data_IF_275176816117
#
_entry.id   IF_275176816117
#
_cell.length_a   1.000
_cell.length_b   1.000
_cell.length_c   1.000
_cell.angle_alpha   90.00
_cell.angle_beta   90.00
_cell.angle_gamma   90.00
#
_symmetry.space_group_name_H-M   'P 1'
#
loop_
_entity.id
_entity.type
_entity.pdbx_description
1 polymer ?
#
# COMPACT_ATOMS: atom_id res chain seq x y z
N UNK A 1 36.32 4.49 7.25
CA UNK A 1 35.29 4.44 5.82
C UNK A 1 34.96 2.77 5.77
N UNK A 2 33.50 3.05 6.42
CA UNK A 2 33.47 1.61 6.18
C UNK A 2 32.97 0.86 4.81
N UNK A 3 33.29 -0.43 4.68
CA UNK A 3 33.41 -0.59 3.12
C UNK A 3 31.87 -1.59 3.11
N UNK A 4 31.71 -0.41 2.03
CA UNK A 4 30.20 -0.58 1.22
C UNK A 4 30.33 -1.95 1.16
N UNK A 5 28.67 -2.63 1.92
CA UNK A 5 28.84 -4.06 1.36
C UNK A 5 27.63 -4.16 0.57
N UNK A 6 27.13 -3.42 0.17
CA UNK A 6 25.87 -3.35 -0.79
C UNK A 6 26.09 -2.11 -1.43
N UNK A 7 25.46 -2.19 -2.81
CA UNK A 7 25.21 -0.92 -3.67
C UNK A 7 24.15 0.04 -3.61
N UNK A 8 22.96 -0.94 -3.38
CA UNK A 8 21.52 -0.18 -2.55
C UNK A 8 20.80 -1.19 -1.34
N UNK A 9 20.90 -0.47 -0.04
CA UNK A 9 19.57 -0.87 0.90
C UNK A 9 18.43 -0.37 1.03
N UNK A 10 17.56 -1.23 0.67
CA UNK A 10 16.01 -0.85 0.30
C UNK A 10 15.66 -1.44 2.37
N UNK A 11 14.93 0.00 3.23
CA UNK A 11 14.13 0.12 4.23
C UNK A 11 12.58 -0.42 4.00
N UNK A 12 12.17 -1.50 4.59
CA UNK A 12 10.28 -1.45 3.91
C UNK A 12 10.58 -2.71 2.96
N UNK A 13 9.86 -3.67 3.33
CA UNK A 13 9.65 -4.78 1.68
C UNK A 13 8.43 -5.47 2.02
N UNK A 14 7.38 -3.78 1.55
CA UNK A 14 6.28 -4.24 1.15
C UNK A 14 5.97 -3.42 -0.35
N UNK A 15 5.07 -3.05 -0.98
CA UNK A 15 4.67 -2.63 -2.06
C UNK A 15 5.55 -1.67 -2.65
N UNK A 16 5.94 -0.98 -1.87
CA UNK A 16 7.18 -0.19 -2.32
C UNK A 16 8.51 -0.81 -2.58
N UNK A 17 9.18 -1.41 -1.22
CA UNK A 17 10.71 -1.78 -1.19
C UNK A 17 10.53 -2.71 -2.11
N UNK A 18 10.22 -3.95 -2.14
CA UNK A 18 10.29 -5.39 -2.53
C UNK A 18 10.19 -5.17 -3.99
N UNK A 19 9.24 -4.60 -4.69
CA UNK A 19 9.61 -4.42 -6.54
C UNK A 19 10.90 -3.31 -6.62
N UNK A 20 10.66 -2.40 -5.75
CA UNK A 20 12.29 -1.30 -6.22
C UNK A 20 13.89 -2.60 -5.70
N UNK A 21 13.49 -3.36 -4.66
CA UNK A 21 14.86 -4.10 -4.25
C UNK A 21 14.82 -5.45 -5.86
N UNK A 22 13.59 -5.94 -5.88
CA UNK A 22 13.89 -6.69 -7.18
C UNK A 22 14.18 -6.16 -8.17
N UNK A 23 13.98 -4.91 -9.14
CA UNK A 23 14.42 -4.33 -10.30
C UNK A 23 15.36 -4.27 -10.19
N UNK A 24 16.08 -3.51 -8.99
CA UNK A 24 17.95 -3.44 -8.64
C UNK A 24 18.78 -4.47 -9.05
N UNK A 25 18.23 -5.73 -8.55
CA UNK A 25 18.65 -7.54 -8.18
C UNK A 25 18.55 -7.59 -9.61
N UNK A 26 17.74 -7.55 -10.70
CA UNK A 26 17.25 -7.89 -11.95
C UNK A 26 18.46 -6.98 -12.58
N UNK A 27 18.99 -5.34 -12.61
CA UNK A 27 19.86 -4.78 -12.81
C UNK A 27 21.27 -5.22 -12.95
N UNK A 28 21.43 -6.44 -11.64
CA UNK A 28 22.52 -6.60 -10.76
C UNK A 28 23.29 -5.85 -9.70
N UNK A 29 22.44 -5.08 -8.98
CA UNK A 29 22.80 -4.17 -8.27
C UNK A 29 22.71 -5.16 -6.89
N UNK A 30 24.09 -5.48 -6.39
CA UNK A 30 24.37 -5.89 -4.59
C UNK A 30 23.11 -4.92 -3.57
N UNK A 31 21.56 -5.87 -3.44
CA UNK A 31 20.58 -5.18 -2.97
C UNK A 31 20.65 -5.63 -1.59
N UNK A 32 20.25 -5.39 -0.41
CA UNK A 32 20.00 -5.83 1.09
C UNK A 32 18.41 -5.01 0.89
N UNK A 33 17.40 -5.87 1.05
CA UNK A 33 16.36 -5.44 1.50
C UNK A 33 15.86 -5.57 2.99
N UNK A 34 15.38 -4.81 3.98
CA UNK A 34 15.16 -5.20 5.33
C UNK A 34 13.76 -4.74 5.36
N UNK A 35 13.18 -5.24 6.29
CA UNK A 35 11.74 -5.24 7.35
C UNK A 35 11.97 -5.72 8.54
N UNK A 36 11.26 -4.94 9.34
CA UNK A 36 10.90 -5.31 10.83
C UNK A 36 9.79 -6.59 10.97
N UNK A 37 8.94 -6.51 10.03
CA UNK A 37 8.43 -7.89 9.95
C UNK A 37 8.70 -8.99 9.24
N UNK A 38 8.06 -10.16 9.57
CA UNK A 38 8.28 -11.60 8.89
C UNK A 38 7.00 -11.79 7.96
N UNK A 39 6.90 -12.06 7.09
CA UNK A 39 5.63 -11.96 5.96
C UNK A 39 5.48 -13.87 5.37
N UNK A 40 4.32 -13.84 5.53
CA UNK A 40 3.18 -12.94 5.07
C UNK A 40 3.03 -12.15 6.40
N UNK A 41 2.57 -10.90 6.65
CA UNK A 41 1.95 -10.31 7.29
C UNK A 41 1.20 -9.62 6.92
N UNK A 42 -0.13 -8.99 7.77
CA UNK A 42 -0.98 -7.98 7.23
C UNK A 42 -0.30 -6.38 7.55
N UNK A 43 -1.35 -5.37 6.98
CA UNK A 43 -1.43 -3.88 7.21
C UNK A 43 -2.54 -3.28 6.82
N UNK A 44 -3.01 -2.01 7.49
CA UNK A 44 -3.97 -1.88 6.93
C UNK A 44 -4.11 -0.84 5.52
N UNK A 45 -4.87 -1.17 4.49
CA UNK A 45 -5.06 -1.16 3.30
C UNK A 45 -6.36 -1.73 2.42
N UNK A 46 -6.53 -0.48 1.46
CA UNK A 46 -7.54 -0.89 0.80
C UNK A 46 -7.18 -2.33 -0.17
N UNK A 47 -6.21 -2.32 -0.61
CA UNK A 47 -5.95 -4.00 -1.41
C UNK A 47 -5.92 -3.41 -2.46
N UNK A 48 -6.50 -2.35 -3.23
CA UNK A 48 -6.70 -1.85 -4.74
C UNK A 48 -5.41 -1.85 -5.52
N UNK A 49 -5.17 -3.18 -6.30
CA UNK A 49 -4.52 -3.18 -7.58
C UNK A 49 -5.31 -2.69 -9.14
N UNK A 50 -5.19 -1.43 -9.49
CA UNK A 50 -5.87 -0.37 -10.39
C UNK A 50 -5.59 -1.03 -11.77
N UNK A 51 -5.85 -1.40 -12.88
CA UNK A 51 -5.10 -1.54 -14.34
C UNK A 51 -3.49 -1.39 -14.05
N UNK A 52 -3.13 0.13 -14.01
CA UNK A 52 -1.70 0.33 -14.42
C UNK A 52 -0.82 -0.49 -13.58
N UNK A 53 -1.46 -0.80 -12.05
CA UNK A 53 -0.39 -1.50 -11.47
C UNK A 53 -0.59 -3.14 -11.76
N UNK A 54 -1.62 -3.66 -12.22
CA UNK A 54 -1.65 -4.70 -13.31
C UNK A 54 -0.87 -4.99 -14.46
N UNK A 55 -0.30 -4.03 -14.71
CA UNK A 55 0.50 -3.81 -16.14
C UNK A 55 1.53 -3.93 -15.24
N UNK A 56 2.12 -3.29 -14.32
CA UNK A 56 3.13 -3.37 -13.36
C UNK A 56 3.50 -4.73 -13.40
N UNK A 57 2.71 -5.37 -12.68
CA UNK A 57 3.11 -7.08 -12.47
C UNK A 57 3.23 -7.49 -14.12
N UNK A 58 2.22 -7.80 -14.67
CA UNK A 58 2.51 -8.14 -15.97
C UNK A 58 3.83 -8.03 -16.39
N UNK A 59 4.54 -6.80 -16.39
CA UNK A 59 5.98 -6.72 -17.37
C UNK A 59 6.88 -7.24 -16.16
N UNK A 60 7.15 -7.49 -15.06
CA UNK A 60 7.24 -8.16 -14.00
C UNK A 60 7.16 -9.57 -13.76
N UNK A 61 6.43 -10.17 -14.37
CA UNK A 61 6.49 -11.89 -14.54
C UNK A 61 5.71 -11.81 -13.59
N UNK A 62 4.37 -11.10 -12.85
CA UNK A 62 4.23 -11.89 -11.50
C UNK A 62 2.31 -12.06 -11.74
N UNK A 63 2.14 -10.90 -12.48
CA UNK A 63 0.15 -11.32 -12.72
C UNK A 63 0.00 -12.98 -12.62
N UNK A 64 1.02 -13.98 -12.97
CA UNK A 64 0.28 -15.16 -13.41
C UNK A 64 0.08 -15.83 -11.97
N UNK A 65 0.95 -15.02 -11.16
CA UNK A 65 1.46 -15.55 -10.05
C UNK A 65 0.06 -15.31 -9.36
N UNK A 66 -0.28 -13.84 -9.24
CA UNK A 66 -1.22 -13.15 -8.32
C UNK A 66 -2.56 -13.75 -8.67
N UNK A 67 -2.64 -14.28 -9.93
CA UNK A 67 -4.07 -14.51 -9.85
C UNK A 67 -4.27 -16.26 -9.90
N UNK A 68 -3.09 -16.94 -9.49
CA UNK A 68 -3.22 -18.24 -9.25
C UNK A 68 -3.45 -18.78 -7.54
N UNK A 69 -3.17 -17.55 -6.82
CA UNK A 69 -3.87 -17.34 -5.44
C UNK A 69 -5.29 -17.29 -5.31
N UNK A 70 -6.08 -17.14 -6.64
CA UNK A 70 -7.75 -17.03 -6.37
C UNK A 70 -7.89 -15.65 -6.23
N UNK A 71 -6.96 -14.58 -6.39
CA UNK A 71 -7.41 -13.36 -6.49
C UNK A 71 -8.88 -13.44 -7.29
N UNK A 72 -10.06 -12.65 -6.78
CA UNK A 72 -10.70 -12.74 -7.83
C UNK A 72 -11.12 -11.00 -9.03
N UNK A 73 -11.18 -11.31 -10.33
CA UNK A 73 -10.50 -10.13 -11.23
C UNK A 73 -11.66 -8.82 -10.86
N UNK A 74 -11.33 -7.97 -10.90
CA UNK A 74 -12.63 -6.85 -10.85
C UNK A 74 -13.00 -6.30 -12.23
N UNK A 75 -13.81 -6.62 -13.27
CA UNK A 75 -14.11 -6.30 -14.60
C UNK A 75 -15.02 -5.08 -14.79
N UNK A 76 -15.66 -4.70 -13.71
CA UNK A 76 -16.50 -3.39 -13.54
C UNK A 76 -16.44 -2.48 -12.60
N UNK A 77 -16.02 -1.48 -13.04
CA UNK A 77 -16.39 -0.40 -11.86
C UNK A 77 -17.64 0.68 -12.04
N UNK A 78 -18.38 0.51 -11.11
CA UNK A 78 -19.56 1.32 -10.95
C UNK A 78 -19.71 2.42 -9.69
N UNK A 79 -20.11 3.58 -10.02
CA UNK A 79 -20.19 5.22 -9.45
C UNK A 79 -21.57 5.57 -9.37
N UNK A 80 -22.47 5.32 -8.28
CA UNK A 80 -23.27 5.84 -8.14
C UNK A 80 -23.68 6.74 -6.80
N UNK A 81 -24.07 8.01 -8.32
CA UNK A 81 -24.17 9.25 -7.47
C UNK A 81 -25.73 9.65 -6.81
N UNK A 82 -26.45 8.61 -6.66
CA UNK A 82 -27.90 8.60 -6.15
C UNK A 82 -28.86 8.22 -7.01
N UNK A 83 -29.23 9.85 -8.43
CA UNK A 83 -30.02 9.83 -9.23
C UNK A 83 -29.47 9.04 -10.11
N UNK A 84 -28.57 8.20 -10.43
CA UNK A 84 -28.09 8.15 -11.75
C UNK A 84 -26.53 6.61 -11.35
N UNK A 85 -26.10 6.10 -12.25
CA UNK A 85 -24.94 5.61 -11.65
C UNK A 85 -23.80 5.48 -13.14
N UNK A 86 -22.91 5.78 -13.00
CA UNK A 86 -21.96 5.45 -14.08
C UNK A 86 -21.21 3.90 -13.94
N UNK A 87 -21.46 2.93 -14.52
CA UNK A 87 -20.57 1.91 -14.86
C UNK A 87 -19.35 1.51 -15.94
N UNK A 88 -18.96 1.13 -16.20
CA UNK A 88 -17.89 0.32 -17.01
C UNK A 88 -16.50 -0.58 -16.56
N UNK A 89 -16.22 -0.72 -18.15
CA UNK A 89 -14.34 -1.47 -17.60
C UNK A 89 -13.68 -0.66 -16.83
N UNK A 90 -12.98 -1.13 -15.88
CA UNK A 90 -11.68 0.03 -15.32
C UNK A 90 -10.56 -0.16 -15.92
N UNK A 91 -10.15 -0.51 -17.19
CA UNK A 91 -8.76 -0.46 -17.79
C UNK A 91 -9.13 -0.50 -19.16
N UNK A 92 -8.06 -0.99 -20.26
CA UNK A 92 -7.90 -0.65 -21.51
C UNK A 92 -7.74 -2.24 -22.10
N UNK A 93 -7.60 -2.47 -23.00
CA UNK A 93 -7.38 -4.12 -23.13
C UNK A 93 -6.03 -4.63 -22.90
N UNK A 94 -5.01 -3.78 -22.84
CA UNK A 94 -3.63 -4.51 -22.06
C UNK A 94 -3.75 -4.92 -20.70
N UNK A 95 -4.54 -4.13 -19.82
CA UNK A 95 -4.90 -4.98 -18.17
C UNK A 95 -6.58 -4.05 -18.27
N UNK A 96 -7.46 -5.23 -18.36
CA UNK A 96 -8.89 -5.18 -18.87
C UNK A 96 -9.56 -5.00 -17.19
N UNK A 97 -8.71 -5.43 -16.38
CA UNK A 97 -9.14 -6.08 -14.81
C UNK A 97 -8.42 -5.18 -13.88
N UNK A 98 -8.60 -5.34 -12.89
CA UNK A 98 -8.32 -4.86 -11.52
C UNK A 98 -8.06 -5.69 -10.53
N UNK A 99 -7.29 -6.00 -9.68
CA UNK A 99 -7.35 -6.95 -8.56
C UNK A 99 -7.71 -6.26 -6.99
N UNK A 100 -8.08 -7.19 -6.37
CA UNK A 100 -7.80 -6.89 -4.45
C UNK A 100 -7.45 -7.75 -3.86
N UNK A 101 -5.81 -8.28 -3.73
CA UNK A 101 -5.48 -9.10 -3.15
C UNK A 101 -5.15 -8.74 -1.39
N UNK A 102 -5.27 -9.69 -0.69
CA UNK A 102 -5.10 -9.47 0.69
C UNK A 102 -3.67 -8.86 0.86
N UNK A 103 -3.26 -7.87 1.87
CA UNK A 103 -1.41 -7.54 1.96
C UNK A 103 -1.00 -8.88 2.24
N UNK A 104 -1.40 -9.73 2.93
CA UNK A 104 -0.56 -11.21 3.18
C UNK A 104 -0.25 -12.06 2.00
N UNK A 105 -0.92 -12.29 0.85
CA UNK A 105 -0.34 -12.65 -0.19
C UNK A 105 0.09 -11.48 -0.90
N UNK A 106 -0.11 -10.38 -1.05
CA UNK A 106 0.57 -9.43 -2.03
C UNK A 106 1.72 -9.42 -1.86
N UNK A 107 2.19 -9.09 -0.23
CA UNK A 107 3.79 -8.38 -0.16
C UNK A 107 4.39 -9.49 -0.06
N UNK A 108 3.98 -10.77 0.32
CA UNK A 108 4.80 -12.24 0.42
C UNK A 108 5.05 -12.64 -0.93
N UNK A 109 4.15 -12.20 -1.87
CA UNK A 109 4.63 -12.50 -3.43
C UNK A 109 5.85 -11.51 -4.05
N UNK A 110 5.64 -10.34 -3.61
CA UNK A 110 6.63 -9.40 -4.08
C UNK A 110 8.02 -9.45 -2.97
N UNK A 111 8.08 -10.02 -1.89
CA UNK A 111 9.28 -10.34 -1.15
C UNK A 111 9.53 -11.71 -1.80
N UNK A 112 8.89 -12.31 -2.00
CA UNK A 112 9.54 -13.86 -2.93
C UNK A 112 10.18 -13.22 -4.23
N UNK A 113 9.81 -12.33 -5.04
CA UNK A 113 10.16 -12.13 -6.19
C UNK A 113 11.52 -11.31 -6.13
N UNK A 114 11.74 -10.46 -4.80
CA UNK A 114 12.76 -9.94 -4.94
C UNK A 114 13.57 -10.90 -4.41
N UNK A 115 13.55 -12.00 -3.50
CA UNK A 115 14.68 -12.91 -3.54
C UNK A 115 14.90 -13.71 -4.42
N UNK A 116 14.01 -14.48 -5.26
CA UNK A 116 14.61 -15.12 -6.47
C UNK A 116 15.36 -14.50 -7.39
N UNK A 117 14.93 -12.68 -7.56
CA UNK A 117 15.93 -11.81 -8.39
C UNK A 117 16.78 -11.70 -7.88
N UNK A 118 17.66 -12.33 -6.79
CA UNK A 118 19.14 -12.62 -6.12
C UNK A 118 19.02 -11.10 -5.03
N UNK A 119 17.81 -10.56 -4.56
CA UNK A 119 18.41 -8.96 -3.26
C UNK A 119 18.06 -10.37 -1.81
N UNK A 120 19.16 -9.84 -1.60
CA UNK A 120 19.40 -10.45 0.28
C UNK A 120 17.90 -9.74 0.47
N UNK A 121 17.24 -10.11 1.49
CA UNK A 121 16.06 -10.31 2.16
C UNK A 121 16.08 -10.58 3.87
N UNK A 122 16.26 -9.65 4.35
CA UNK A 122 15.96 -9.92 6.05
C UNK A 122 14.99 -9.01 6.49
N UNK A 123 14.19 -10.08 6.99
CA UNK A 123 12.66 -10.59 8.01
C UNK A 123 12.45 -9.97 9.17
N UNK A 124 12.31 -9.08 9.98
CA UNK A 124 12.34 -9.44 11.14
C UNK A 124 13.60 -8.31 11.69
N UNK A 125 14.20 -7.78 11.02
CA UNK A 125 15.48 -6.58 11.11
C UNK A 125 14.58 -5.26 11.69
N UNK A 126 15.04 -5.10 12.20
CA UNK A 126 14.56 -3.24 12.98
C UNK A 126 15.90 -2.69 12.52
N UNK A 127 15.52 -1.34 11.74
CA UNK A 127 16.16 -0.60 11.43
C UNK A 127 15.89 0.58 12.85
N UNK A 128 17.00 1.24 13.32
CA UNK A 128 16.85 2.00 14.46
C UNK A 128 17.72 3.32 13.93
N UNK A 129 18.46 3.55 12.89
CA UNK A 129 19.38 4.27 12.40
C UNK A 129 19.99 4.47 10.93
N UNK A 130 19.78 5.64 10.41
CA UNK A 130 20.10 6.08 8.70
C UNK A 130 22.27 6.78 9.62
N UNK A 131 22.90 5.81 9.34
CA UNK A 131 24.15 6.60 8.81
C UNK A 131 24.63 7.71 8.12
N UNK A 132 24.62 8.43 8.86
CA UNK A 132 25.35 9.84 7.66
C UNK A 132 26.34 10.42 8.51
N UNK A 133 27.53 10.32 7.04
CA UNK A 133 28.82 10.80 7.16
C UNK A 133 28.61 12.14 6.03
N UNK A 134 29.48 13.38 6.62
CA UNK A 134 29.41 14.32 5.79
C UNK A 134 28.62 14.76 4.97
N UNK A 135 27.40 14.75 5.71
CA UNK A 135 26.08 15.20 4.92
C UNK A 135 25.27 14.01 3.84
N UNK A 136 26.04 13.10 3.89
CA UNK A 136 25.41 11.76 2.81
C UNK A 136 25.58 10.59 3.69
N UNK A 137 24.03 10.08 3.21
CA UNK A 137 24.03 8.83 4.09
C UNK A 137 25.04 7.75 3.32
N UNK A 138 25.31 6.70 3.90
CA UNK A 138 26.21 5.95 4.01
C UNK A 138 26.19 4.03 4.61
N UNK A 139 24.39 4.12 5.02
CA UNK A 139 24.30 2.94 5.56
C UNK A 139 22.85 2.97 6.38
N UNK A 140 22.56 2.07 7.18
CA UNK A 140 21.85 1.96 8.22
C UNK A 140 22.57 1.16 9.53
N UNK A 141 21.83 1.65 10.76
CA UNK A 141 22.29 1.05 11.70
C UNK A 141 21.00 -0.19 12.08
N UNK A 142 20.80 -1.29 12.58
CA UNK A 142 19.58 -2.07 13.22
C UNK A 142 20.41 -3.28 13.99
N UNK A 143 19.20 -4.38 14.01
CA UNK A 143 19.43 -5.47 14.72
C UNK A 143 17.98 -6.57 14.07
N UNK A 144 18.10 -7.73 14.35
CA UNK A 144 17.60 -9.02 13.76
C UNK A 144 16.68 -8.91 14.75
N UNK A 145 15.84 -10.13 15.17
CA UNK A 145 15.52 -10.08 16.66
C UNK A 145 16.06 -10.93 17.76
N UNK A 146 16.32 -10.33 18.59
CA UNK A 146 16.92 -10.96 19.95
C UNK A 146 18.51 -10.38 19.53
N UNK A 147 18.92 -9.69 18.43
CA UNK A 147 20.22 -9.81 18.08
C UNK A 147 20.73 -8.59 18.44
N UNK A 148 22.55 -8.85 18.35
CA UNK A 148 23.19 -7.58 18.83
C UNK A 148 22.62 -6.69 17.44
N UNK A 149 23.27 -4.87 17.59
CA UNK A 149 22.94 -3.86 16.62
C UNK A 149 24.28 -4.02 15.69
N UNK A 150 23.99 -4.05 14.80
CA UNK A 150 25.01 -4.15 13.41
C UNK A 150 25.00 -3.07 12.59
N UNK A 151 25.70 -3.00 11.58
CA UNK A 151 25.63 -1.34 10.79
C UNK A 151 25.92 -2.20 9.54
N UNK A 152 24.96 -1.53 8.50
CA UNK A 152 25.34 -2.49 6.92
C UNK A 152 25.37 -0.87 6.13
N UNK A 153 26.88 -0.68 5.19
CA UNK A 153 27.14 0.18 4.66
C UNK A 153 26.71 -0.09 3.08
N UNK A 154 25.66 0.75 2.28
CA UNK A 154 25.76 1.21 1.16
C UNK A 154 26.20 2.62 0.49
N UNK A 155 25.76 2.29 -0.83
CA UNK A 155 26.33 3.27 -2.13
C UNK A 155 24.84 4.35 -1.60
N UNK A 156 23.72 3.64 -1.63
CA UNK A 156 22.33 4.80 -1.38
C UNK A 156 21.81 3.66 -0.68
N UNK A 157 20.75 4.59 0.27
CA UNK A 157 19.64 3.94 0.95
C UNK A 157 18.10 4.48 0.51
N UNK A 158 17.47 3.16 0.76
CA UNK A 158 16.33 3.73 -0.38
C UNK A 158 15.09 3.60 0.67
N UNK A 159 14.36 4.44 2.02
CA UNK A 159 13.36 4.86 2.40
C UNK A 159 12.25 4.27 1.86
N UNK A 160 11.61 2.87 1.84
CA UNK A 160 10.59 2.20 1.24
C UNK A 160 9.43 1.89 2.62
N UNK A 161 9.52 2.47 3.90
CA UNK A 161 9.17 2.36 4.89
C UNK A 161 7.78 3.02 5.65
N UNK A 162 7.37 3.74 4.61
CA UNK A 162 6.02 3.54 4.39
C UNK A 162 5.78 5.32 5.20
N UNK A 163 4.48 6.07 5.20
CA UNK A 163 4.09 7.12 6.15
C UNK A 163 4.98 7.77 6.95
N UNK A 164 5.58 6.57 8.22
CA UNK A 164 6.16 7.12 8.92
C UNK A 164 7.83 7.11 9.23
N UNK A 165 8.36 7.12 7.80
CA UNK A 165 9.63 6.86 7.19
C UNK A 165 10.36 7.18 8.31
N UNK A 166 11.75 6.14 8.47
CA UNK A 166 12.45 6.25 9.32
C UNK A 166 13.58 7.09 8.65
N UNK A 167 14.04 6.93 7.61
CA UNK A 167 14.54 7.33 6.53
C UNK A 167 14.43 8.83 6.26
N UNK A 168 12.87 8.50 6.00
CA UNK A 168 12.51 9.92 5.58
C UNK A 168 12.92 11.36 7.31
N UNK A 169 12.43 10.81 7.95
CA UNK A 169 12.77 11.39 9.63
C UNK A 169 14.84 11.51 9.63
N UNK A 170 15.41 10.76 9.09
CA UNK A 170 16.68 11.10 9.63
C UNK A 170 17.15 12.14 8.60
N UNK A 171 16.92 12.17 7.25
CA UNK A 171 17.31 13.20 5.99
C UNK A 171 16.73 14.46 6.00
N UNK A 172 15.37 14.26 6.46
CA UNK A 172 14.60 15.70 6.91
C UNK A 172 14.53 16.18 5.39
N UNK A 173 13.89 16.01 4.40
CA UNK A 173 13.50 16.19 3.25
C UNK A 173 12.72 17.16 2.61
N UNK A 174 12.95 18.47 2.61
CA UNK A 174 11.92 19.52 1.83
C UNK A 174 10.68 18.51 1.57
N UNK A 175 9.21 19.15 2.51
CA UNK A 175 8.27 18.65 2.32
C UNK A 175 7.20 20.12 1.39
N UNK A 176 6.49 19.81 0.11
CA UNK A 176 5.54 20.85 -0.47
C UNK A 176 3.94 19.89 -0.94
N UNK A 177 3.24 20.86 -0.93
CA UNK A 177 2.23 21.12 -1.37
C UNK A 177 1.20 20.59 -0.49
N UNK A 178 1.61 20.70 1.16
CA UNK A 178 0.82 20.07 2.11
C UNK A 178 -0.33 20.47 2.69
N UNK A 179 -1.48 19.54 2.88
CA UNK A 179 -2.90 19.76 3.38
C UNK A 179 -3.16 18.85 4.63
N UNK A 180 -3.69 19.27 5.35
CA UNK A 180 -4.37 18.32 6.64
C UNK A 180 -5.44 17.18 5.65
N UNK A 181 -5.55 16.31 6.74
CA UNK A 181 -6.32 15.13 6.59
C UNK A 181 -8.05 15.83 6.18
N UNK A 182 -8.37 14.68 4.92
CA UNK A 182 -9.50 15.69 4.25
C UNK A 182 -10.78 14.63 4.67
N UNK A 183 -10.25 13.36 4.88
CA UNK A 183 -10.76 12.37 5.00
C UNK A 183 -10.47 11.41 6.30
N UNK A 184 -11.63 11.01 6.96
CA UNK A 184 -11.18 9.69 7.81
C UNK A 184 -12.23 8.43 7.07
N UNK A 185 -11.58 7.37 7.41
CA UNK A 185 -12.25 5.91 7.08
C UNK A 185 -12.06 4.79 7.72
N UNK A 186 -13.29 3.82 7.74
CA UNK A 186 -13.16 2.72 8.32
C UNK A 186 -13.22 2.09 7.17
N UNK A 187 -12.80 0.53 7.33
CA UNK A 187 -13.49 -0.91 6.51
C UNK A 187 -13.08 -1.98 7.38
N UNK A 188 -14.07 -2.68 6.78
CA UNK A 188 -13.91 -4.34 7.33
C UNK A 188 -14.41 -5.19 6.65
N UNK A 189 -14.00 -6.45 6.67
CA UNK A 189 -14.46 -7.46 5.49
C UNK A 189 -15.86 -8.30 6.02
N UNK A 190 -16.61 -8.25 4.77
CA UNK A 190 -17.95 -8.68 5.02
C UNK A 190 -18.10 -10.72 4.10
N UNK A 191 -18.04 -11.79 4.46
CA UNK A 191 -18.96 -13.11 4.05
C UNK A 191 -20.17 -12.88 3.89
N UNK A 192 -20.42 -13.73 2.45
CA UNK A 192 -21.83 -13.51 2.00
C UNK A 192 -22.12 -12.38 1.29
N UNK A 193 -21.35 -11.65 0.59
CA UNK A 193 -21.55 -10.27 0.26
C UNK A 193 -21.14 -10.50 -1.11
N UNK A 194 -21.53 -11.05 -2.01
CA UNK A 194 -20.93 -11.38 -3.77
C UNK A 194 -21.01 -9.67 -4.40
N UNK A 195 -19.90 -9.45 -5.04
CA UNK A 195 -19.73 -8.65 -5.82
C UNK A 195 -20.07 -8.57 -6.90
N UNK A 196 -19.81 -9.89 -7.80
CA UNK A 196 -19.69 -10.85 -8.67
C UNK A 196 -18.77 -9.91 -10.08
N UNK A 197 -17.81 -9.26 -9.46
CA UNK A 197 -16.70 -8.84 -10.25
C UNK A 197 -16.51 -7.44 -10.00
N UNK A 198 -17.26 -6.71 -9.71
CA UNK A 198 -17.95 -5.55 -9.43
C UNK A 198 -17.23 -4.57 -8.21
N UNK A 199 -16.81 -3.58 -8.51
CA UNK A 199 -15.98 -2.40 -7.74
C UNK A 199 -17.29 -1.53 -7.91
N UNK A 200 -17.93 -1.21 -6.52
CA UNK A 200 -19.07 -0.45 -6.46
C UNK A 200 -18.76 0.75 -5.42
N UNK A 201 -18.88 2.40 -5.80
CA UNK A 201 -18.72 3.58 -5.21
C UNK A 201 -19.73 3.64 -5.06
N UNK A 202 -20.68 4.61 -3.96
CA UNK A 202 -21.33 5.13 -3.63
C UNK A 202 -21.22 6.36 -2.74
N UNK A 203 -21.31 7.50 -3.64
CA UNK A 203 -21.04 9.01 -3.89
C UNK A 203 -22.11 9.51 -2.96
N UNK A 204 -22.40 10.55 -1.96
CA UNK A 204 -23.11 10.85 -1.71
C UNK A 204 -22.65 12.53 -1.05
N UNK A 205 -23.32 13.86 -0.73
CA UNK A 205 -22.86 15.36 0.05
C UNK A 205 -22.04 14.51 0.96
N UNK A 206 -20.19 14.69 0.82
CA UNK A 206 -19.58 15.17 2.28
C UNK A 206 -19.00 13.68 2.32
N UNK A 207 -19.55 12.53 1.77
CA UNK A 207 -19.24 11.39 2.65
C UNK A 207 -19.42 10.55 1.29
N UNK A 208 -19.15 8.95 1.60
CA UNK A 208 -18.80 7.90 0.54
C UNK A 208 -18.96 6.47 1.24
N UNK A 209 -19.13 5.57 0.17
CA UNK A 209 -18.71 4.04 0.73
C UNK A 209 -18.12 3.63 -0.41
N UNK A 210 -17.53 2.71 -0.53
CA UNK A 210 -16.90 1.49 -1.38
C UNK A 210 -17.00 0.11 -1.27
N UNK A 211 -17.35 -0.99 -2.14
CA UNK A 211 -17.31 -2.15 -1.86
C UNK A 211 -16.27 -2.81 -3.23
N UNK A 212 -15.40 -4.05 -3.11
CA UNK A 212 -15.33 -4.73 -3.92
C UNK A 212 -14.86 -5.91 -3.20
N UNK A 213 -14.64 -7.32 -4.36
CA UNK A 213 -14.46 -8.65 -3.73
C UNK A 213 -12.92 -8.38 -3.72
N UNK A 214 -12.49 -9.05 -2.58
CA UNK A 214 -10.73 -9.74 -2.14
C UNK A 214 -11.11 -11.19 -2.37
N UNK A 215 -9.69 -12.18 -1.64
CA UNK A 215 -9.53 -13.72 -1.47
C UNK A 215 -10.44 -13.74 -0.25
N UNK A 216 -10.59 -15.31 -0.43
CA UNK A 216 -11.43 -16.08 0.60
C UNK A 216 -12.88 -15.72 0.55
N UNK A 217 -13.81 -15.42 -0.74
CA UNK A 217 -14.94 -14.74 -0.64
C UNK A 217 -14.98 -14.10 0.20
N UNK A 218 -14.32 -12.73 0.23
CA UNK A 218 -14.69 -11.97 1.23
C UNK A 218 -14.70 -10.20 0.24
N UNK A 219 -15.60 -9.85 0.98
CA UNK A 219 -15.57 -8.34 0.50
C UNK A 219 -15.31 -7.39 1.25
N UNK A 220 -14.27 -6.42 1.23
CA UNK A 220 -13.98 -5.45 1.50
C UNK A 220 -15.40 -3.93 1.55
N UNK A 221 -15.28 -4.17 2.69
CA UNK A 221 -16.57 -2.63 2.37
C UNK A 221 -15.74 -1.07 3.19
N UNK A 222 -15.38 -0.22 2.37
CA UNK A 222 -15.27 0.94 3.11
C UNK A 222 -15.99 2.27 3.39
N UNK A 223 -15.80 2.88 4.49
CA UNK A 223 -16.72 3.94 4.28
C UNK A 223 -15.69 5.13 4.47
N UNK A 224 -16.05 6.50 4.19
CA UNK A 224 -15.79 8.15 4.54
C UNK A 224 -16.37 8.68 4.99
N UNK A 225 -15.79 9.49 5.74
CA UNK A 225 -16.43 10.93 6.47
C UNK A 225 -15.33 12.00 6.34
N UNK A 226 -15.81 13.15 6.56
CA UNK A 226 -15.31 14.69 6.67
C UNK A 226 -14.25 14.51 7.64
N UNK A 227 -13.28 14.38 8.01
CA UNK A 227 -11.64 14.43 8.77
C UNK A 227 -12.48 15.16 10.35
N UNK A 228 -13.33 16.04 9.94
CA UNK A 228 -14.08 17.07 11.06
C UNK A 228 -14.79 16.04 11.74
N UNK A 229 -15.56 15.04 11.47
CA UNK A 229 -16.31 14.07 11.56
C UNK A 229 -15.56 12.87 12.82
N UNK A 230 -14.40 12.83 12.26
CA UNK A 230 -13.12 12.06 13.12
C UNK A 230 -13.67 11.67 14.76
N UNK A 231 -13.83 12.53 15.46
CA UNK A 231 -13.65 12.05 16.92
C UNK A 231 -15.10 11.74 17.40
N UNK A 232 -16.54 12.18 16.43
CA UNK A 232 -17.71 11.69 16.53
C UNK A 232 -17.64 10.37 15.99
N UNK A 233 -17.18 9.92 14.71
CA UNK A 233 -17.01 8.71 14.33
C UNK A 233 -16.34 7.30 15.33
N UNK A 234 -15.26 8.40 15.85
CA UNK A 234 -14.60 7.02 17.20
C UNK A 234 -15.12 6.62 18.11
N UNK A 235 -16.38 7.21 18.95
CA UNK A 235 -17.57 6.85 19.67
C UNK A 235 -18.51 6.11 19.58
N UNK A 236 -18.85 5.61 18.33
CA UNK A 236 -19.33 4.67 17.62
C UNK A 236 -19.16 4.24 16.27
N UNK A 237 -17.90 3.56 16.21
CA UNK A 237 -17.61 3.16 14.73
C UNK A 237 -18.68 2.36 13.94
N UNK A 238 -19.66 1.52 14.30
CA UNK A 238 -20.41 0.13 13.90
C UNK A 238 -21.36 1.09 13.51
N UNK A 239 -22.04 1.76 14.27
CA UNK A 239 -23.25 2.75 14.17
C UNK A 239 -23.35 3.17 13.32
N UNK A 240 -21.51 4.46 13.15
CA UNK A 240 -21.82 5.32 12.06
C UNK A 240 -21.31 4.65 10.86
N UNK A 241 -21.23 3.80 10.88
CA UNK A 241 -20.37 2.94 9.93
C UNK A 241 -21.93 2.38 8.99
N UNK A 242 -22.51 1.68 9.68
CA UNK A 242 -23.80 0.64 9.18
C UNK A 242 -24.72 2.27 8.81
N UNK A 243 -24.99 3.38 9.48
CA UNK A 243 -25.65 4.53 9.06
C UNK A 243 -25.88 4.75 7.76
N UNK A 244 -23.97 5.04 7.38
CA UNK A 244 -23.66 5.52 6.30
C UNK A 244 -23.79 4.57 4.60
N UNK A 245 -24.21 3.21 5.53
CA UNK A 245 -24.68 2.30 4.06
C UNK A 245 -25.92 2.64 4.11
N UNK A 246 -26.57 3.00 4.81
CA UNK A 246 -28.45 3.39 4.58
C UNK A 246 -28.80 4.41 3.41
N UNK A 247 -27.92 5.01 3.23
CA UNK A 247 -27.49 5.91 2.06
C UNK A 247 -27.49 5.57 1.20
N UNK A 248 -27.85 3.92 0.70
CA UNK A 248 -28.08 3.85 0.11
C UNK A 248 -28.76 2.00 0.19
N UNK A 249 -29.75 2.25 0.02
CA UNK A 249 -31.00 1.35 0.86
C UNK A 249 -30.59 -0.16 0.27
N UNK A 250 -31.06 -0.60 -1.50
CA UNK A 250 -30.69 -1.54 -1.69
C UNK A 250 -29.22 -1.93 -1.53
N UNK A 251 -27.93 -1.51 -1.23
CA UNK A 251 -26.52 -1.85 -0.70
C UNK A 251 -26.86 -2.53 0.76
N UNK A 252 -27.16 -1.42 1.43
CA UNK A 252 -27.64 -1.68 3.00
C UNK A 252 -28.33 -3.64 3.86
N UNK A 253 -29.17 -3.51 2.44
CA UNK A 253 -29.98 -4.54 2.59
C UNK A 253 -29.29 -5.88 2.23
N UNK A 254 -28.18 -5.88 1.26
CA UNK A 254 -27.00 -6.59 0.56
C UNK A 254 -26.47 -7.27 2.34
N UNK A 255 -26.02 -5.73 3.04
CA UNK A 255 -24.84 -6.09 4.30
C UNK A 255 -25.62 -6.28 4.83
N UNK A 256 -26.65 -5.83 5.59
CA UNK A 256 -27.80 -7.05 6.36
C UNK A 256 -27.65 -8.68 6.05
N UNK A 257 -27.93 -9.15 5.28
CA UNK A 257 -27.79 -10.51 5.09
C UNK A 257 -26.54 -11.22 4.88
N UNK A 258 -25.50 -10.15 5.21
CA UNK A 258 -24.06 -10.74 5.04
C UNK A 258 -23.11 -10.90 6.50
N UNK A 259 -22.39 -11.99 6.95
CA UNK A 259 -21.24 -11.19 7.89
C UNK A 259 -20.01 -10.67 7.74
N UNK A 260 -19.78 -10.11 9.17
CA UNK A 260 -19.07 -9.45 9.18
C UNK A 260 -17.52 -10.42 9.78
N UNK A 261 -16.68 -10.36 9.23
CA UNK A 261 -15.45 -11.44 9.66
C UNK A 261 -14.17 -10.56 10.14
N UNK A 262 -14.11 -9.18 10.03
CA UNK A 262 -13.53 -8.29 10.96
C UNK A 262 -13.47 -7.57 11.72
N UNK A 263 -12.69 -7.00 12.95
CA UNK A 263 -12.90 -5.71 13.17
C UNK A 263 -12.69 -4.02 12.38
N UNK A 264 -12.99 -3.09 12.58
CA UNK A 264 -13.00 -2.23 11.87
C UNK A 264 -11.48 -1.52 11.88
N UNK A 265 -10.97 -1.27 10.71
CA UNK A 265 -9.85 -0.94 10.45
C UNK A 265 -9.91 0.87 9.99
N UNK A 266 -9.03 1.98 10.82
CA UNK A 266 -9.40 2.76 9.89
C UNK A 266 -8.27 3.89 9.96
N UNK A 267 -8.47 4.67 9.18
CA UNK A 267 -7.13 5.79 8.45
C UNK A 267 -7.58 6.90 8.29
N UNK A 268 -6.90 7.85 8.47
CA UNK A 268 -6.52 9.63 7.95
C UNK A 268 -5.32 9.79 7.80
N UNK A 269 -5.07 10.46 6.60
CA UNK A 269 -3.86 10.68 5.86
C UNK A 269 -3.57 12.30 5.74
N UNK A 270 -2.46 12.56 6.25
CA UNK A 270 -2.36 14.10 5.96
C UNK A 270 -1.90 13.73 4.57
N UNK A 271 -1.74 14.88 3.42
CA UNK A 271 -1.26 15.20 1.94
C UNK A 271 -0.22 15.68 1.98
N UNK A 272 0.72 15.17 1.55
CA UNK A 272 2.05 15.93 1.38
C UNK A 272 3.03 15.38 0.15
N UNK A 273 3.96 15.59 -0.21
CA UNK A 273 5.17 15.58 -1.08
C UNK A 273 6.32 15.99 -0.22
N UNK A 274 7.54 15.14 -0.43
CA UNK A 274 9.05 15.04 0.10
C UNK A 274 9.67 15.28 -1.33
N UNK A 275 10.99 15.98 -1.45
CA UNK A 275 11.57 15.93 -1.87
C UNK A 275 12.06 14.16 -1.98
N UNK A 276 12.26 13.67 -3.28
CA UNK A 276 12.20 12.21 -3.42
C UNK A 276 13.81 11.68 -3.10
N UNK A 277 14.93 12.44 -3.38
CA UNK A 277 16.21 12.02 -3.00
C UNK A 277 17.19 13.49 -2.24
N UNK A 278 18.38 12.85 -2.14
CA UNK A 278 19.37 13.55 -2.42
C UNK A 278 20.69 12.43 -1.90
N UNK A 279 21.87 13.06 -1.16
CA UNK A 279 22.83 12.78 -1.14
C UNK A 279 22.82 11.60 -0.43
N UNK A 280 23.58 9.89 -1.12
CA UNK A 280 23.00 9.11 -0.57
C UNK A 280 21.84 8.24 -0.17
N UNK A 281 20.30 8.98 -0.68
CA UNK A 281 19.03 8.41 -0.41
C UNK A 281 18.24 8.43 -1.69
N UNK A 282 17.12 7.92 -1.19
CA UNK A 282 16.24 8.03 -1.86
C UNK A 282 15.01 7.92 -1.30
N UNK A 283 13.44 7.78 -1.60
CA UNK A 283 12.03 7.48 -0.87
C UNK A 283 11.42 7.53 -2.03
N UNK A 284 10.81 5.76 -1.73
CA UNK A 284 9.56 5.22 -2.92
C UNK A 284 8.38 5.25 -1.87
N UNK A 285 7.13 5.20 -2.40
CA UNK A 285 5.71 5.29 -1.89
C UNK A 285 5.24 6.10 -0.62
N UNK A 286 4.71 5.90 0.19
CA UNK A 286 4.43 6.20 1.13
C UNK A 286 5.53 6.96 2.09
N UNK A 287 6.54 6.88 1.69
CA UNK A 287 7.91 7.69 2.82
C UNK A 287 8.14 8.80 1.60
N UNK A 288 8.07 8.68 0.45
CA UNK A 288 8.08 10.29 0.00
C UNK A 288 6.95 10.73 -0.24
N UNK A 289 5.94 10.15 -0.36
CA UNK A 289 4.67 11.45 -0.58
C UNK A 289 3.48 10.72 0.63
N UNK A 290 2.11 11.00 0.57
CA UNK A 290 1.34 10.78 0.98
C UNK A 290 0.00 11.34 0.48
N UNK A 291 -0.95 10.71 -0.14
CA UNK A 291 -2.03 11.15 -0.93
C UNK A 291 -3.16 10.48 0.07
N UNK A 292 -4.34 10.95 0.39
CA UNK A 292 -5.80 10.83 0.54
C UNK A 292 -6.56 9.67 -0.47
N UNK A 293 -6.75 8.62 0.66
CA UNK A 293 -7.26 7.17 -0.03
C UNK A 293 -7.81 6.97 -0.70
N UNK A 294 -8.75 8.16 -0.85
CA UNK A 294 -10.26 8.09 -1.65
C UNK A 294 -10.12 7.35 -2.74
N UNK A 295 -9.31 7.84 -3.48
CA UNK A 295 -8.69 7.41 -5.29
C UNK A 295 -8.38 5.46 -5.10
N UNK A 296 -7.77 5.22 -4.06
CA UNK A 296 -7.27 3.90 -3.41
C UNK A 296 -5.91 3.39 -4.26
N UNK A 297 -5.39 4.49 -4.55
CA UNK A 297 -4.03 4.33 -5.71
C UNK A 297 -2.95 4.28 -5.03
N UNK A 298 -2.51 3.95 -3.56
CA UNK A 298 -1.34 3.95 -2.93
C UNK A 298 -0.27 2.39 -3.26
N UNK A 299 -0.82 1.56 -4.14
CA UNK A 299 -0.30 0.09 -4.02
C UNK A 299 0.04 0.47 -5.73
N UNK A 300 -0.13 1.50 -6.87
CA UNK A 300 -0.12 1.51 -7.93
C UNK A 300 0.90 2.73 -8.18
N UNK A 301 0.56 3.76 -7.52
CA UNK A 301 1.69 4.86 -6.72
C UNK A 301 3.21 4.11 -6.41
N UNK A 302 3.17 3.44 -5.32
CA UNK A 302 4.42 2.03 -4.69
C UNK A 302 4.96 1.62 -5.72
N UNK A 303 4.13 1.06 -6.95
CA UNK A 303 5.09 0.39 -7.76
C UNK A 303 5.27 1.47 -8.97
N UNK A 304 4.79 1.97 -9.70
CA UNK A 304 5.77 3.51 -10.51
C UNK A 304 6.50 3.78 -10.07
N UNK A 305 6.79 4.25 -8.53
CA UNK A 305 8.33 5.03 -7.99
C UNK A 305 9.09 4.12 -8.12
N UNK A 306 8.53 2.32 -7.43
CA UNK A 306 9.79 1.66 -8.02
C UNK A 306 10.75 1.57 -9.17
N UNK A 307 9.46 1.58 -9.96
CA UNK A 307 10.15 1.72 -11.45
C UNK A 307 10.69 3.02 -11.97
N UNK A 308 10.25 4.04 -11.66
CA UNK A 308 11.26 5.64 -11.93
C UNK A 308 12.42 5.26 -10.63
N UNK A 309 12.59 5.03 -9.79
CA UNK A 309 13.55 4.82 -9.03
C UNK A 309 14.77 3.94 -9.30
N UNK A 310 14.23 2.93 -9.98
CA UNK A 310 15.52 2.15 -10.88
C UNK A 310 15.92 2.24 -12.06
N UNK A 311 15.48 3.64 -12.92
CA UNK A 311 15.70 3.85 -14.24
C UNK A 311 16.66 5.08 -13.67
#
# INVERSE_FOLDING_TARGET
>A
MAVNTYDVIVVGARCAGSPTAMLLARKGYKTLVVDRATFPSDTISTHLVHPPGVVALQRWGLLDRLTATGCPPIDTYAFDFGPFTISGAPGTDEAPVAYSPRRTVLDKLLVDAASEAGAEVREGFTVEDVVIEDGRVTGIRGHGKGGATVSEGARVVIGADGRHSLVARAVEPEQYNEKPPLLCGYYTYWSGLPMNGRFETYIRPDRGFAAWPTHDGLTLVIGGWPFAESNANKKDIEGNYLDMLELAPAFADRVRAATREARFAGTAVSNFFRKPYGPGWALVGDAGYNKDFITAQGIHDAFRDAELCVD
#
